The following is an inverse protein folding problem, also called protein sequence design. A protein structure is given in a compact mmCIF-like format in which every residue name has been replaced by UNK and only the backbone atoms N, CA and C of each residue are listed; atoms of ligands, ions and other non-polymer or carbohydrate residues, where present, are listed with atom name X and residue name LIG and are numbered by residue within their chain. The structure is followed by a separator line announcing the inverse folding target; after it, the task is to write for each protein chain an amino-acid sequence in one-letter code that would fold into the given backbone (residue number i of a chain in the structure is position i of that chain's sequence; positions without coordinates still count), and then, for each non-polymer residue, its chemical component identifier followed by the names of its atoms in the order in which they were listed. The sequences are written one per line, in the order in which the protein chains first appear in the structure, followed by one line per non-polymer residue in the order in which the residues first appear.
data_IF_318690943949
#
_entry.id   IF_318690943949
#
_cell.length_a   1.000
_cell.length_b   1.000
_cell.length_c   1.000
_cell.angle_alpha   90.00
_cell.angle_beta   90.00
_cell.angle_gamma   90.00
#
_symmetry.space_group_name_H-M   'P 1'
#
loop_
_entity.id
_entity.type
_entity.pdbx_description
1 polymer ?
#
# COMPACT_ATOMS: atom_id res chain seq x y z
N UNK A 1 5.73 -12.49 9.19
CA UNK A 1 5.35 -11.54 8.50
C UNK A 1 3.65 -11.40 9.00
N UNK A 2 3.06 -10.27 9.06
CA UNK A 2 1.30 -10.37 9.31
C UNK A 2 1.52 -8.56 9.45
N UNK A 3 0.37 -8.28 10.24
CA UNK A 3 -0.35 -7.08 10.82
C UNK A 3 0.69 -6.54 12.07
N UNK A 4 1.01 -5.13 11.77
CA UNK A 4 1.26 -4.86 12.96
C UNK A 4 0.77 -3.40 13.82
N UNK A 5 0.81 -3.01 14.96
CA UNK A 5 0.58 -2.09 15.52
C UNK A 5 1.69 -1.67 16.42
N UNK A 6 1.97 -0.14 16.50
CA UNK A 6 3.11 -0.18 17.70
C UNK A 6 2.20 1.52 17.94
N UNK A 7 3.02 1.76 19.53
CA UNK A 7 2.88 3.09 20.27
C UNK A 7 3.34 4.02 19.57
N UNK A 8 2.81 4.86 18.57
CA UNK A 8 3.17 6.30 17.98
C UNK A 8 3.25 7.56 19.06
N UNK A 9 3.34 7.18 20.34
CA UNK A 9 3.38 8.24 21.57
C UNK A 9 4.92 8.76 21.57
N UNK A 10 4.98 10.02 21.24
CA UNK A 10 6.59 10.56 21.25
C UNK A 10 7.51 10.21 19.82
N UNK A 11 6.77 9.11 18.40
CA UNK A 11 7.16 8.87 17.13
C UNK A 11 6.57 9.83 16.27
N UNK A 12 7.68 10.98 15.90
CA UNK A 12 7.04 11.87 14.88
C UNK A 12 7.15 11.16 13.45
N UNK A 13 5.83 11.13 12.85
CA UNK A 13 6.15 10.99 11.37
C UNK A 13 5.66 12.05 10.41
N UNK A 14 7.08 12.04 9.69
CA UNK A 14 7.09 12.85 8.75
C UNK A 14 6.49 13.16 7.78
N UNK A 15 6.21 14.46 7.05
CA UNK A 15 5.26 14.40 5.73
C UNK A 15 3.70 13.87 5.61
N UNK A 16 3.42 14.47 6.97
CA UNK A 16 2.15 13.95 6.96
C UNK A 16 1.50 15.21 7.97
N UNK A 17 -0.19 14.99 7.73
CA UNK A 17 -0.70 15.77 8.73
C UNK A 17 -1.77 14.80 9.71
N UNK A 18 -1.19 13.31 9.31
CA UNK A 18 -1.67 12.39 9.48
C UNK A 18 -2.06 10.99 10.19
N UNK A 19 -0.82 11.28 11.02
CA UNK A 19 0.39 10.36 11.69
C UNK A 19 -0.24 9.18 12.03
N UNK A 20 -1.69 9.31 12.64
CA UNK A 20 -2.42 8.10 12.97
C UNK A 20 -2.90 6.80 12.09
N UNK A 21 -2.60 7.08 10.82
CA UNK A 21 -2.99 6.68 9.68
C UNK A 21 -1.90 5.32 9.19
N UNK A 22 -0.60 5.72 9.89
CA UNK A 22 0.65 4.83 9.85
C UNK A 22 1.23 4.49 11.42
N UNK A 23 0.20 3.92 12.12
CA UNK A 23 0.40 3.46 13.53
C UNK A 23 0.59 1.83 13.48
N UNK A 24 0.15 1.38 12.13
CA UNK A 24 -0.36 -0.11 12.06
C UNK A 24 -0.39 0.08 10.30
N UNK A 25 -0.09 -1.09 10.22
CA UNK A 25 -0.03 -1.53 8.77
C UNK A 25 0.30 -3.33 8.95
N UNK A 26 0.61 -3.69 7.59
CA UNK A 26 1.19 -5.12 7.14
C UNK A 26 2.37 -5.24 6.94
N UNK A 27 3.01 -6.32 7.64
CA UNK A 27 4.69 -6.34 6.10
C UNK A 27 4.04 -8.14 5.78
N UNK A 28 4.90 -7.88 4.93
CA UNK A 28 4.76 -8.98 4.08
C UNK A 28 3.32 -9.67 3.25
N UNK A 29 2.52 -8.56 2.72
CA UNK A 29 1.56 -8.60 2.61
C UNK A 29 2.07 -8.74 0.89
N UNK A 30 1.49 -9.80 0.07
CA UNK A 30 1.69 -10.09 -1.40
C UNK A 30 0.21 -9.65 -2.33
N UNK A 31 -0.93 -10.15 -1.31
CA UNK A 31 -2.04 -9.89 -2.58
C UNK A 31 -2.91 -9.16 -1.41
N UNK A 32 -3.94 -8.61 -2.08
CA UNK A 32 -5.12 -8.39 -1.11
C UNK A 32 -6.48 -7.91 -2.58
N UNK A 33 -7.37 -8.74 -2.25
CA UNK A 33 -9.07 -8.53 -3.21
C UNK A 33 -9.79 -7.79 -2.63
N UNK A 34 -10.14 -6.82 -3.18
CA UNK A 34 -11.33 -5.51 -2.42
C UNK A 34 -12.47 -5.66 -2.77
N UNK A 35 -13.85 -6.36 -2.51
CA UNK A 35 -15.03 -6.53 -3.50
C UNK A 35 -15.21 -4.92 -3.18
N UNK A 36 -15.62 -4.30 -4.52
CA UNK A 36 -16.01 -3.12 -4.84
C UNK A 36 -17.08 -2.71 -5.55
N UNK A 37 -17.61 -3.95 -6.78
CA UNK A 37 -18.69 -3.79 -7.56
C UNK A 37 -19.18 -5.68 -7.60
N UNK A 38 -20.47 -5.67 -7.52
CA UNK A 38 -21.37 -6.59 -7.22
C UNK A 38 -21.96 -6.62 -8.62
N UNK A 39 -21.42 -7.32 -10.03
CA UNK A 39 -21.95 -7.92 -10.38
C UNK A 39 -22.96 -8.58 -10.74
N UNK A 40 -23.24 -9.38 -9.98
CA UNK A 40 -24.32 -10.40 -9.47
C UNK A 40 -25.53 -9.74 -9.32
N UNK A 41 -25.83 -8.78 -8.89
CA UNK A 41 -26.46 -7.92 -8.19
C UNK A 41 -26.88 -6.65 -9.83
N UNK A 42 -26.41 -6.74 -10.81
CA UNK A 42 -26.40 -6.01 -12.36
C UNK A 42 -25.60 -4.94 -12.21
N UNK A 43 -24.40 -4.49 -10.77
CA UNK A 43 -23.88 -3.53 -10.99
C UNK A 43 -23.28 -3.38 -12.14
N UNK A 44 -22.71 -1.85 -12.70
CA UNK A 44 -21.74 -1.59 -13.87
C UNK A 44 -20.42 -1.46 -13.00
N UNK A 45 -19.15 -1.81 -13.59
CA UNK A 45 -17.77 -1.49 -13.59
C UNK A 45 -17.80 -0.09 -13.65
N UNK A 46 -17.01 0.42 -12.16
CA UNK A 46 -16.80 1.73 -11.86
C UNK A 46 -15.68 1.92 -11.77
N UNK A 47 -14.87 3.39 -11.83
CA UNK A 47 -13.62 4.04 -12.14
C UNK A 47 -13.69 4.61 -10.26
N UNK A 48 -11.85 4.18 -9.82
CA UNK A 48 -11.87 4.48 -8.78
C UNK A 48 -10.50 5.47 -8.72
N UNK A 49 -10.42 6.25 -7.46
CA UNK A 49 -8.94 6.71 -7.15
C UNK A 49 -8.55 5.65 -5.93
N UNK A 50 -7.09 5.27 -6.30
CA UNK A 50 -6.45 4.58 -5.10
C UNK A 50 -5.93 5.20 -4.33
N UNK A 51 -5.61 4.94 -3.43
CA UNK A 51 -4.08 5.51 -2.58
C UNK A 51 -3.45 4.66 -1.83
N UNK A 52 -2.53 4.72 -1.72
CA UNK A 52 -1.87 3.64 -0.99
C UNK A 52 -1.08 4.60 -0.04
N UNK A 53 -0.50 4.10 1.13
CA UNK A 53 -0.07 4.67 2.28
C UNK A 53 1.32 4.19 2.89
N UNK A 54 2.43 4.74 2.96
CA UNK A 54 3.82 3.73 3.29
C UNK A 54 4.46 4.33 4.53
N UNK A 55 5.32 3.99 5.27
CA UNK A 55 5.95 4.38 5.87
C UNK A 55 7.49 3.02 6.27
N UNK A 56 8.43 3.48 6.19
CA UNK A 56 9.37 2.43 6.44
C UNK A 56 9.98 2.26 8.32
N UNK A 57 9.42 1.71 8.73
CA UNK A 57 9.82 1.59 10.37
C UNK A 57 11.23 1.24 10.40
N UNK A 58 11.64 0.07 9.65
CA UNK A 58 13.29 -0.06 10.03
C UNK A 58 13.37 -1.13 8.60
N UNK A 59 14.47 -1.20 8.16
CA UNK A 59 14.89 -1.92 6.93
C UNK A 59 14.82 -1.26 5.67
N UNK A 60 15.13 -2.25 4.38
CA UNK A 60 14.75 -1.62 3.41
C UNK A 60 13.77 -2.14 2.55
N UNK A 61 12.40 -1.52 2.29
CA UNK A 61 11.46 -2.18 1.66
C UNK A 61 11.89 -1.73 0.01
N UNK A 62 12.10 -2.87 -0.50
CA UNK A 62 12.11 -3.02 -2.27
C UNK A 62 10.86 -3.68 -2.94
N UNK A 63 10.18 -3.34 -3.57
CA UNK A 63 8.83 -4.07 -4.32
C UNK A 63 8.45 -3.48 -5.54
N UNK A 64 7.82 -4.02 -6.17
CA UNK A 64 7.16 -3.59 -7.53
C UNK A 64 5.43 -3.34 -6.47
N UNK A 65 4.76 -2.74 -6.89
CA UNK A 65 3.20 -2.54 -6.69
C UNK A 65 2.39 -2.60 -8.07
N UNK A 66 1.69 -3.73 -7.85
CA UNK A 66 0.50 -3.83 -9.08
C UNK A 66 -0.82 -3.42 -8.59
N UNK A 67 -1.75 -2.90 -9.55
CA UNK A 67 -3.43 -2.96 -9.59
C UNK A 67 -3.87 -2.99 -10.89
N UNK A 68 -4.94 -4.73 -10.75
CA UNK A 68 -5.45 -4.14 -11.65
C UNK A 68 -4.33 -5.24 -12.77
N UNK A 69 -3.32 -6.17 -12.32
CA UNK A 69 -2.42 -6.66 -12.98
C UNK A 69 -1.23 -6.03 -13.69
N UNK A 70 -1.54 -4.64 -13.25
CA UNK A 70 -1.04 -3.82 -13.85
C UNK A 70 0.49 -2.99 -13.19
N UNK A 71 1.64 -3.48 -13.64
CA UNK A 71 2.45 -2.64 -12.45
C UNK A 71 2.60 -1.07 -12.75
N UNK A 72 2.23 -0.51 -11.11
CA UNK A 72 1.96 0.73 -11.15
C UNK A 72 3.13 1.44 -10.48
N UNK A 73 3.81 0.88 -9.59
CA UNK A 73 5.25 1.33 -9.28
C UNK A 73 6.14 0.06 -9.53
N UNK A 74 7.53 0.12 -10.09
CA UNK A 74 8.44 -0.50 -10.13
C UNK A 74 9.57 -0.21 -9.41
N UNK A 75 10.26 -1.20 -8.49
CA UNK A 75 10.88 -1.42 -7.83
C UNK A 75 11.06 -0.53 -6.88
N UNK A 76 9.87 -0.03 -6.28
CA UNK A 76 9.62 1.24 -5.28
C UNK A 76 10.63 0.71 -3.97
N UNK A 77 11.35 1.48 -3.84
CA UNK A 77 12.16 1.70 -2.22
C UNK A 77 11.45 2.84 -1.37
N UNK A 78 10.51 2.37 -0.61
CA UNK A 78 10.14 3.34 0.41
C UNK A 78 11.13 4.37 0.88
N UNK A 79 12.19 3.46 1.26
CA UNK A 79 13.37 4.88 2.31
C UNK A 79 14.47 5.79 1.06
N UNK A 80 14.38 5.35 -0.06
CA UNK A 80 14.73 6.34 -1.13
C UNK A 80 14.36 7.41 -1.48
N UNK A 81 12.70 7.11 -1.85
CA UNK A 81 11.70 8.19 -2.13
C UNK A 81 11.09 8.87 -0.61
N UNK A 82 11.05 8.36 0.67
CA UNK A 82 10.86 9.08 1.57
C UNK A 82 12.33 10.12 2.52
N UNK A 83 13.71 9.72 1.58
CA UNK A 83 14.44 10.51 2.54
C UNK A 83 15.46 10.00 3.60
N UNK A 84 14.20 9.58 4.63
CA UNK A 84 14.71 9.16 5.90
C UNK A 84 13.52 8.44 6.49
N UNK A 85 14.14 7.38 7.20
CA UNK A 85 13.57 6.50 8.04
C UNK A 85 12.22 7.20 8.68
N UNK A 86 10.62 6.68 8.93
CA UNK A 86 9.71 7.37 9.80
C UNK A 86 8.92 8.71 9.28
N UNK A 87 9.22 8.56 7.78
CA UNK A 87 8.48 9.92 6.68
C UNK A 87 7.41 9.15 5.56
N UNK A 88 6.43 9.45 5.99
CA UNK A 88 5.23 9.01 5.11
C UNK A 88 5.44 9.11 3.68
N UNK A 89 5.16 8.71 3.07
CA UNK A 89 4.85 8.06 1.86
C UNK A 89 3.20 8.15 1.36
N UNK A 90 2.65 8.22 0.43
CA UNK A 90 1.51 8.11 -0.14
C UNK A 90 1.53 8.11 -1.76
N UNK A 91 1.06 7.40 -2.49
CA UNK A 91 1.08 7.34 -3.53
C UNK A 91 -0.39 7.02 -4.51
N UNK A 92 -0.86 8.04 -5.10
CA UNK A 92 -2.25 8.46 -5.64
C UNK A 92 -1.84 7.65 -7.20
N UNK A 93 -3.07 7.30 -7.32
CA UNK A 93 -3.43 5.98 -8.51
C UNK A 93 -5.16 6.91 -9.18
N UNK A 94 -5.31 7.12 -10.50
CA UNK A 94 -6.14 7.65 -10.46
C UNK A 94 -7.01 6.58 -11.92
N UNK A 95 -8.15 6.57 -12.35
CA UNK A 95 -8.82 5.87 -13.06
C UNK A 95 -8.94 4.35 -13.30
N UNK A 96 -8.78 4.18 -12.29
CA UNK A 96 -8.68 2.69 -12.16
C UNK A 96 -10.07 2.16 -12.24
N UNK A 97 -9.92 1.49 -13.26
CA UNK A 97 -11.56 0.18 -13.79
C UNK A 97 -11.47 -1.04 -12.99
N UNK A 98 -12.66 -0.77 -12.02
CA UNK A 98 -12.39 -2.28 -11.47
C UNK A 98 -14.14 -2.78 -11.69
N UNK A 99 -14.27 -3.78 -12.01
CA UNK A 99 -15.45 -4.80 -12.56
C UNK A 99 -16.38 -5.87 -11.56
N UNK A 100 -15.38 -6.21 -10.17
CA UNK A 100 -15.66 -6.89 -9.44
C UNK A 100 -14.98 -6.32 -8.08
N UNK A 101 -13.86 -6.87 -7.92
CA UNK A 101 -12.73 -6.80 -7.50
C UNK A 101 -11.99 -5.73 -7.15
N UNK A 102 -11.03 -4.89 -6.61
CA UNK A 102 -10.31 -4.09 -6.77
C UNK A 102 -8.42 -5.39 -6.16
N UNK A 103 -8.05 -5.89 -7.02
CA UNK A 103 -6.34 -6.07 -6.85
C UNK A 103 -5.77 -5.33 -6.83
N UNK A 104 -4.62 -5.95 -5.82
CA UNK A 104 -3.82 -4.94 -5.19
C UNK A 104 -2.58 -6.39 -4.99
N UNK A 105 -1.71 -6.07 -5.70
CA UNK A 105 -0.64 -6.88 -5.51
C UNK A 105 1.00 -5.96 -5.30
N UNK A 106 1.83 -6.40 -4.25
CA UNK A 106 3.01 -6.31 -3.71
C UNK A 106 4.54 -7.89 -3.88
N UNK A 107 4.97 -7.19 -4.94
CA UNK A 107 5.94 -8.18 -5.40
C UNK A 107 7.39 -7.62 -4.78
N UNK A 108 7.96 -8.67 -3.89
CA UNK A 108 9.28 -8.44 -3.35
C UNK A 108 10.63 -8.39 -4.24
N UNK A 109 11.69 -7.38 -4.31
CA UNK A 109 12.48 -7.81 -5.29
C UNK A 109 13.22 -9.11 -5.02
N UNK A 110 13.21 -9.43 -3.72
CA UNK A 110 13.98 -10.70 -3.59
C UNK A 110 12.73 -11.81 -3.21
N UNK A 111 13.63 -12.91 -3.43
CA UNK A 111 12.60 -14.29 -4.01
C UNK A 111 12.22 -14.64 -1.99
N UNK A 112 13.14 -14.34 -1.05
CA UNK A 112 13.05 -14.86 0.05
C UNK A 112 12.70 -14.18 1.46
N UNK A 113 12.20 -12.74 1.51
CA UNK A 113 12.55 -11.53 2.13
C UNK A 113 12.05 -11.51 3.48
N UNK A 114 13.30 -11.22 4.65
CA UNK A 114 12.54 -10.91 5.80
C UNK A 114 12.28 -10.31 5.85
N UNK A 115 11.86 -10.12 7.08
CA UNK A 115 10.85 -8.73 7.91
C UNK A 115 11.63 -7.35 7.46
N UNK A 116 12.86 -7.49 7.55
CA UNK A 116 13.34 -5.96 7.07
C UNK A 116 13.20 -5.80 5.48
N UNK A 117 13.18 -6.86 4.72
CA UNK A 117 12.61 -6.53 3.11
C UNK A 117 11.33 -6.51 2.55
N UNK A 118 10.76 -7.48 3.77
CA UNK A 118 9.02 -7.51 2.64
C UNK A 118 8.24 -6.39 2.31
N UNK A 119 7.17 -6.23 1.23
CA UNK A 119 6.55 -5.32 1.17
C UNK A 119 5.96 -4.92 2.25
N UNK A 120 5.79 -3.39 2.23
CA UNK A 120 5.08 -3.26 3.82
C UNK A 120 3.88 -2.39 3.50
N UNK A 121 2.69 -2.00 3.78
CA UNK A 121 1.95 -1.31 3.86
C UNK A 121 0.92 -1.10 4.91
N UNK A 122 0.84 0.20 4.76
CA UNK A 122 -0.28 1.29 6.53
C UNK A 122 -1.30 1.26 5.90
N UNK A 123 -2.19 1.70 5.21
CA UNK A 123 -3.65 1.64 4.68
C UNK A 123 -3.56 1.47 3.08
N UNK A 124 -4.96 1.42 2.70
CA UNK A 124 -5.61 1.65 1.12
C UNK A 124 -6.76 2.15 1.16
N UNK A 125 -6.58 3.49 0.96
CA UNK A 125 -7.52 4.03 0.40
C UNK A 125 -8.57 4.31 -0.97
N UNK A 126 -9.80 3.84 -0.97
CA UNK A 126 -10.58 3.67 -2.32
C UNK A 126 -11.51 4.75 -2.39
N UNK A 127 -11.77 5.41 -3.19
CA UNK A 127 -12.54 6.92 -3.56
C UNK A 127 -13.42 6.21 -5.04
N UNK A 128 -14.90 6.11 -5.24
CA UNK A 128 -15.37 6.10 -6.63
C UNK A 128 -15.31 7.08 -7.11
N UNK A 129 -15.04 7.16 -8.06
CA UNK A 129 -15.10 8.56 -9.67
C UNK A 129 -16.42 8.88 -9.91
#
# INVERSE_FOLDING_TARGET
MGFFNYDTRGVKIENTGKPWLFSSGCVGLSRCSIPLINDSQGEQPAVYTVRLGFVAPSGRHIFNVLLQDETVLENFDILNQAGSANTAIVREFKCISVKNDLKLELIPKVSDPDIKQAPVINFIEIIRE
#
